data_IF_958260326815
#
_entry.id   IF_958260326815
#
_cell.length_a   1.000
_cell.length_b   1.000
_cell.length_c   1.000
_cell.angle_alpha   90.00
_cell.angle_beta   90.00
_cell.angle_gamma   90.00
#
_symmetry.space_group_name_H-M   'P 1'
#
loop_
_entity.id
_entity.type
_entity.pdbx_description
1 polymer ?
#
# COMPACT_ATOMS: atom_id res chain seq x y z
N UNK A 1 -16.74 -13.92 36.50
CA UNK A 1 -14.89 -14.02 35.75
C UNK A 1 -14.74 -12.75 35.65
N UNK A 2 -13.33 -11.93 35.65
CA UNK A 2 -12.96 -10.76 35.24
C UNK A 2 -12.43 -11.29 33.85
N UNK A 3 -12.66 -10.21 32.80
CA UNK A 3 -12.44 -10.37 31.19
C UNK A 3 -10.78 -10.50 31.57
N UNK A 4 -10.43 -11.25 30.59
CA UNK A 4 -9.08 -11.62 30.46
C UNK A 4 -8.14 -10.32 29.27
N UNK A 5 -7.13 -9.18 29.80
CA UNK A 5 -7.01 -8.43 29.24
C UNK A 5 -6.47 -8.39 27.64
N UNK A 6 -7.43 -7.91 26.62
CA UNK A 6 -7.60 -8.24 25.21
C UNK A 6 -7.27 -6.66 24.51
N UNK A 7 -6.14 -6.86 23.24
CA UNK A 7 -5.77 -5.91 22.51
C UNK A 7 -6.60 -5.85 21.20
N UNK A 8 -7.05 -4.74 20.94
CA UNK A 8 -6.97 -4.88 19.59
C UNK A 8 -6.60 -3.51 18.70
N UNK A 9 -5.70 -3.93 17.48
CA UNK A 9 -4.93 -2.78 16.46
C UNK A 9 -5.48 -2.74 15.52
N UNK A 10 -4.84 -1.47 14.99
CA UNK A 10 -5.30 -1.60 13.74
C UNK A 10 -3.79 -0.74 12.85
N UNK A 11 -3.04 -2.01 11.83
CA UNK A 11 -2.02 -1.62 11.14
C UNK A 11 -2.22 -1.22 9.58
N UNK A 12 -1.77 -0.47 9.23
CA UNK A 12 -1.34 0.63 7.74
C UNK A 12 0.00 -0.71 7.23
N UNK A 13 -0.18 -1.01 5.76
CA UNK A 13 1.13 -1.49 5.24
C UNK A 13 0.76 -0.55 4.31
N UNK A 14 1.85 0.53 4.29
CA UNK A 14 1.49 2.05 3.36
C UNK A 14 2.64 1.52 2.26
N UNK A 15 2.49 1.29 1.04
CA UNK A 15 3.56 1.31 0.01
C UNK A 15 3.50 2.36 -0.59
N UNK A 16 4.92 2.52 -1.02
CA UNK A 16 4.94 3.76 -2.40
C UNK A 16 5.44 2.95 -3.41
N UNK A 17 6.18 3.83 -4.31
CA UNK A 17 6.70 3.08 -5.86
C UNK A 17 7.94 3.92 -5.80
N UNK A 18 9.09 3.85 -5.60
CA UNK A 18 10.41 4.16 -5.93
C UNK A 18 11.28 4.05 -6.97
N UNK A 19 10.85 5.36 -7.90
CA UNK A 19 11.33 5.31 -9.18
C UNK A 19 12.76 4.82 -8.94
N UNK A 20 13.50 5.35 -8.09
CA UNK A 20 15.10 5.29 -8.52
C UNK A 20 15.41 3.82 -8.41
N UNK A 21 14.90 3.04 -7.28
CA UNK A 21 15.14 2.02 -7.84
C UNK A 21 14.66 0.65 -8.63
N UNK A 22 13.16 1.37 -9.19
CA UNK A 22 12.17 0.72 -9.76
C UNK A 22 11.87 -0.75 -8.56
N UNK A 23 11.40 0.01 -7.72
CA UNK A 23 11.16 -1.04 -6.77
C UNK A 23 9.59 -0.49 -5.68
N UNK A 24 9.09 -1.76 -5.25
CA UNK A 24 7.80 -1.52 -4.44
C UNK A 24 8.65 -1.38 -2.88
N UNK A 25 8.39 -0.05 -1.86
CA UNK A 25 8.54 -0.40 -0.83
C UNK A 25 7.28 -0.07 0.32
N UNK A 26 7.77 -0.43 1.51
CA UNK A 26 7.00 -0.33 2.56
C UNK A 26 7.41 0.52 3.41
N UNK A 27 6.39 1.22 4.24
CA UNK A 27 6.70 1.98 5.24
C UNK A 27 6.99 1.32 6.40
N UNK A 28 7.80 1.60 7.42
CA UNK A 28 8.42 0.65 8.57
C UNK A 28 8.70 2.14 10.15
N UNK A 29 8.56 1.90 10.78
CA UNK A 29 8.33 2.66 12.03
C UNK A 29 9.61 2.45 13.24
N UNK A 30 10.37 2.83 13.54
CA UNK A 30 11.31 2.27 14.68
C UNK A 30 10.42 2.89 16.00
N UNK A 31 9.81 1.62 16.64
CA UNK A 31 9.17 1.03 17.79
C UNK A 31 9.60 1.84 19.36
N UNK A 32 9.27 2.60 20.03
CA UNK A 32 9.74 3.11 21.03
C UNK A 32 9.67 2.50 21.94
N UNK A 33 8.68 1.63 22.38
CA UNK A 33 8.09 1.15 23.90
C UNK A 33 8.21 -0.79 23.57
N UNK A 34 8.40 -0.85 24.79
CA UNK A 34 8.06 -2.46 24.55
C UNK A 34 6.73 -2.94 24.19
N UNK A 35 6.76 -4.32 23.93
CA UNK A 35 8.00 -5.12 23.63
C UNK A 35 8.44 -4.92 22.52
N UNK A 36 9.43 -5.06 21.89
CA UNK A 36 10.59 -4.69 20.75
C UNK A 36 10.43 -3.56 20.51
N UNK A 37 11.10 -2.60 22.18
CA UNK A 37 11.61 -1.25 21.57
C UNK A 37 12.94 -1.26 20.67
N UNK A 38 13.44 -0.45 20.13
CA UNK A 38 14.26 -0.42 18.99
C UNK A 38 14.02 -1.15 17.84
N UNK A 39 13.28 -2.07 17.37
CA UNK A 39 12.86 -3.06 16.07
C UNK A 39 12.22 -2.18 15.21
N UNK A 40 12.25 -2.31 14.00
CA UNK A 40 11.25 -1.81 12.88
C UNK A 40 9.80 -2.62 12.93
N UNK A 41 8.63 -2.15 12.60
CA UNK A 41 7.19 -2.18 12.90
C UNK A 41 6.66 -1.75 11.75
N UNK A 42 5.64 -2.63 11.58
CA UNK A 42 4.49 -1.82 11.22
C UNK A 42 3.88 -0.11 11.70
N UNK A 43 3.58 0.57 11.00
CA UNK A 43 2.75 2.03 11.88
C UNK A 43 1.35 1.09 12.02
N UNK A 44 1.18 1.43 13.70
CA UNK A 44 -0.27 0.94 14.20
C UNK A 44 -0.55 1.64 15.10
N UNK A 45 -1.90 1.30 15.64
CA UNK A 45 -2.45 2.00 16.75
C UNK A 45 -3.15 0.45 17.56
N UNK A 46 -3.28 0.88 18.71
CA UNK A 46 -4.48 0.34 19.51
C UNK A 46 -5.76 0.81 19.32
N UNK A 47 -6.78 0.12 18.78
CA UNK A 47 -7.70 1.11 18.82
C UNK A 47 -8.78 0.98 20.91
N UNK A 48 -9.40 2.34 20.39
CA UNK A 48 -9.86 3.02 22.01
C UNK A 48 -8.63 2.99 22.98
N UNK A 49 -7.82 3.36 22.24
CA UNK A 49 -6.46 3.82 23.03
C UNK A 49 -6.46 5.02 23.75
N UNK A 50 -5.40 5.64 23.34
CA UNK A 50 -5.61 7.35 24.28
C UNK A 50 -6.87 7.89 23.90
N UNK A 51 -7.59 7.96 22.34
CA UNK A 51 -8.67 8.25 22.23
C UNK A 51 -9.87 7.08 21.91
N UNK A 52 -11.19 7.91 21.94
CA UNK A 52 -12.17 7.20 21.31
C UNK A 52 -12.09 6.66 20.39
N UNK A 53 -12.26 5.57 19.69
CA UNK A 53 -12.87 5.25 18.02
C UNK A 53 -14.27 4.88 17.96
N UNK A 54 -14.94 5.32 17.26
CA UNK A 54 -16.55 4.92 16.87
C UNK A 54 -16.59 3.90 16.33
N UNK A 55 -15.32 3.75 14.88
CA UNK A 55 -15.21 2.53 14.06
C UNK A 55 -13.78 2.39 13.93
N UNK A 56 -13.39 1.40 13.16
CA UNK A 56 -12.57 0.63 12.64
C UNK A 56 -11.75 2.00 11.75
N UNK A 57 -12.55 2.50 11.14
CA UNK A 57 -12.58 3.15 10.02
C UNK A 57 -11.72 4.88 10.58
N UNK A 58 -12.07 5.41 11.72
CA UNK A 58 -12.03 6.31 12.85
C UNK A 58 -10.06 6.08 13.33
N UNK A 59 -10.05 4.78 13.59
CA UNK A 59 -9.06 4.55 13.61
C UNK A 59 -7.91 4.50 12.44
N UNK A 60 -8.09 3.90 11.83
CA UNK A 60 -7.46 4.20 10.26
C UNK A 60 -6.94 5.76 9.99
N UNK A 61 -8.36 6.36 10.11
CA UNK A 61 -7.84 7.91 10.21
C UNK A 61 -6.71 8.47 10.73
N UNK A 62 -7.17 8.14 12.41
CA UNK A 62 -6.17 8.42 13.10
C UNK A 62 -4.64 8.21 13.06
N UNK A 63 -4.51 6.71 12.57
CA UNK A 63 -3.22 6.45 12.40
C UNK A 63 -2.71 6.93 10.98
N UNK A 64 -3.51 7.51 10.52
CA UNK A 64 -3.05 8.28 8.92
C UNK A 64 -2.56 9.55 8.97
N UNK A 65 -3.08 10.15 10.08
CA UNK A 65 -3.42 11.90 10.57
C UNK A 65 -2.14 11.52 11.65
N UNK A 66 -1.92 10.44 11.89
CA UNK A 66 -0.57 10.95 13.23
C UNK A 66 0.70 11.05 12.48
N UNK A 67 1.81 11.08 13.71
CA UNK A 67 3.25 11.11 13.17
C UNK A 67 3.79 9.90 12.30
N UNK A 68 3.33 8.19 13.02
CA UNK A 68 3.50 7.73 12.73
C UNK A 68 3.19 7.32 10.87
N UNK A 69 2.39 7.81 10.29
CA UNK A 69 2.50 7.60 9.16
C UNK A 69 2.19 9.37 8.23
N UNK A 70 1.60 10.36 8.67
CA UNK A 70 1.81 11.87 8.36
C UNK A 70 1.36 11.95 6.55
N UNK A 71 0.98 10.63 6.01
CA UNK A 71 1.01 11.00 4.78
C UNK A 71 -0.56 11.17 3.90
N UNK A 72 -0.58 11.35 2.97
CA UNK A 72 -1.91 11.48 2.00
C UNK A 72 -1.96 9.77 1.08
N UNK A 73 -2.91 9.17 1.49
CA UNK A 73 -3.34 8.11 0.77
C UNK A 73 -3.94 8.36 -0.57
N UNK A 74 -3.49 7.40 -1.74
CA UNK A 74 -3.91 7.90 -2.96
C UNK A 74 -5.14 6.23 -2.74
N UNK A 75 -4.88 5.46 -2.21
CA UNK A 75 -5.68 3.95 -1.62
C UNK A 75 -5.57 3.91 -0.47
N UNK A 76 -6.66 3.46 0.13
CA UNK A 76 -6.48 2.16 1.53
C UNK A 76 -7.90 1.16 1.25
N UNK A 77 -7.46 -0.02 1.87
CA UNK A 77 -8.69 -0.96 1.81
C UNK A 77 -8.26 -1.76 2.73
N UNK A 78 -9.20 -2.23 3.30
CA UNK A 78 -9.05 -3.54 4.25
C UNK A 78 -8.77 -4.90 4.00
N UNK A 79 -7.49 -5.02 4.77
CA UNK A 79 -7.49 -6.49 3.75
C UNK A 79 -7.72 -7.78 4.62
N UNK A 80 -7.21 -8.00 6.11
CA UNK A 80 -7.93 -8.84 6.60
C UNK A 80 -8.09 -8.56 8.29
N UNK A 81 -8.32 -9.81 8.93
CA UNK A 81 -8.07 -9.59 10.57
C UNK A 81 -7.50 -10.41 11.34
N UNK A 82 -6.61 -10.52 11.91
CA UNK A 82 -5.53 -11.93 12.31
C UNK A 82 -5.86 -11.60 14.22
N UNK A 83 -6.12 -12.83 15.04
CA UNK A 83 -6.38 -12.42 16.31
C UNK A 83 -5.57 -13.71 16.66
N UNK A 84 -5.23 -14.18 17.56
CA UNK A 84 -4.91 -14.86 18.75
C UNK A 84 -4.37 -14.87 20.25
N UNK A 85 -4.03 -15.68 21.04
CA UNK A 85 -3.06 -15.64 22.24
C UNK A 85 -1.49 -15.46 22.13
N UNK A 86 -1.18 -15.49 20.78
CA UNK A 86 0.35 -15.83 20.87
C UNK A 86 1.34 -14.93 19.57
N UNK A 87 0.25 -13.93 19.15
CA UNK A 87 0.55 -13.17 18.33
C UNK A 87 1.48 -11.80 19.25
N UNK A 88 0.75 -11.77 20.23
CA UNK A 88 1.35 -10.16 21.37
C UNK A 88 1.65 -11.20 22.36
N UNK A 89 2.51 -10.72 23.01
CA UNK A 89 3.55 -11.52 24.49
C UNK A 89 2.48 -11.09 25.59
N UNK A 90 1.65 -9.94 25.15
CA UNK A 90 1.28 -8.92 26.53
C UNK A 90 -0.07 -10.31 26.90
N UNK A 91 -0.94 -10.66 26.58
CA UNK A 91 -2.11 -10.84 25.73
C UNK A 91 -2.62 -11.47 24.59
N UNK A 92 -3.92 -11.88 24.81
CA UNK A 92 -4.57 -12.14 23.52
C UNK A 92 -5.11 -10.82 22.81
N UNK A 93 -4.56 -10.81 21.52
CA UNK A 93 -4.77 -9.79 20.88
C UNK A 93 -5.75 -10.22 19.31
N UNK A 94 -5.60 -9.08 18.79
CA UNK A 94 -6.37 -8.96 17.17
C UNK A 94 -5.79 -7.66 16.65
N UNK A 95 -5.24 -8.01 15.55
CA UNK A 95 -5.06 -6.94 14.23
C UNK A 95 -5.75 -7.02 13.27
N UNK A 96 -6.36 -5.24 12.92
CA UNK A 96 -7.32 -5.66 11.62
C UNK A 96 -6.12 -4.81 10.48
N UNK A 97 -6.14 -5.53 9.48
CA UNK A 97 -4.84 -4.61 8.68
C UNK A 97 -5.19 -4.09 7.48
N UNK A 98 -4.60 -3.44 7.08
CA UNK A 98 -5.42 -2.41 5.86
C UNK A 98 -3.86 -2.35 4.70
N UNK A 99 -4.14 -2.44 3.71
CA UNK A 99 -3.12 -2.06 2.13
C UNK A 99 -3.51 -0.28 2.05
N UNK A 100 -2.25 -0.01 1.91
CA UNK A 100 -2.78 2.06 1.67
C UNK A 100 -1.31 1.89 0.48
N UNK A 101 -2.09 2.55 -0.45
CA UNK A 101 -0.68 3.34 -1.21
C UNK A 101 -0.71 4.96 -1.15
N UNK A 102 0.84 5.25 -1.37
CA UNK A 102 0.99 6.82 -1.52
C UNK A 102 1.46 7.17 -3.23
N UNK A 103 1.35 8.00 -3.96
CA UNK A 103 1.59 8.39 -5.00
C UNK A 103 3.16 8.70 -5.08
N UNK A 104 3.76 9.34 -4.14
CA UNK A 104 5.05 10.15 -4.16
C UNK A 104 5.56 9.71 -2.89
N UNK A 105 7.02 9.31 -3.12
CA UNK A 105 7.94 8.86 -2.10
C UNK A 105 7.89 10.28 -1.37
N UNK A 106 7.36 10.54 -0.17
CA UNK A 106 8.18 12.01 0.53
C UNK A 106 8.57 11.52 1.80
N UNK A 107 9.21 12.82 2.09
CA UNK A 107 9.89 13.09 3.19
C UNK A 107 10.34 11.64 4.59
N UNK A 108 10.44 11.09 5.22
CA UNK A 108 9.90 10.54 6.62
C UNK A 108 10.42 11.17 7.26
N UNK A 109 10.23 10.95 8.91
CA UNK A 109 10.40 11.50 10.14
C UNK A 109 11.55 10.78 11.08
N UNK A 110 12.22 11.18 11.80
CA UNK A 110 13.39 10.35 12.66
C UNK A 110 13.43 9.14 12.47
N UNK A 111 12.20 8.72 12.87
CA UNK A 111 11.52 7.14 13.52
C UNK A 111 11.13 6.59 11.51
N UNK A 112 11.19 6.60 10.82
CA UNK A 112 10.58 6.06 9.72
C UNK A 112 11.30 5.37 8.35
N UNK A 113 11.33 4.57 7.95
CA UNK A 113 12.22 4.11 7.00
C UNK A 113 11.37 3.19 5.54
N UNK A 114 11.81 3.76 4.89
CA UNK A 114 11.07 2.81 3.77
C UNK A 114 11.73 1.67 3.05
N UNK A 115 11.42 0.57 3.28
CA UNK A 115 11.65 -0.90 3.06
C UNK A 115 11.45 -1.78 2.30
N UNK A 116 12.19 -1.99 1.58
CA UNK A 116 12.01 -3.60 -0.11
C UNK A 116 10.90 -3.99 0.50
N UNK A 117 9.51 -4.05 0.11
CA UNK A 117 8.19 -4.69 0.13
C UNK A 117 8.76 -6.52 0.06
N UNK A 118 9.42 -6.64 -1.11
CA UNK A 118 9.26 -8.42 -1.34
C UNK A 118 10.48 -8.68 -0.11
N UNK A 119 11.74 -8.23 0.48
CA UNK A 119 12.25 -8.18 1.32
C UNK A 119 11.89 -8.60 2.87
N UNK A 120 10.39 -7.64 3.17
CA UNK A 120 9.65 -8.02 4.36
C UNK A 120 8.91 -8.95 4.22
N UNK A 121 7.72 -9.17 3.08
CA UNK A 121 7.07 -9.83 2.81
C UNK A 121 7.53 -11.40 2.57
N UNK A 122 8.88 -11.84 2.06
CA UNK A 122 9.31 -12.68 2.22
C UNK A 122 10.34 -13.60 3.92
N UNK A 123 9.56 -12.51 4.59
CA UNK A 123 10.92 -12.37 6.02
C UNK A 123 12.26 -12.41 5.44
N UNK A 124 12.60 -12.00 4.55
CA UNK A 124 14.50 -11.76 5.15
C UNK A 124 14.86 -10.49 5.80
N UNK A 125 13.65 -9.71 5.74
CA UNK A 125 13.68 -8.48 6.97
C UNK A 125 12.93 -9.13 8.00
N UNK A 126 13.13 -9.42 8.64
CA UNK A 126 12.68 -9.68 10.31
C UNK A 126 11.59 -8.47 10.90
N UNK A 127 10.34 -8.64 11.20
CA UNK A 127 9.65 -7.53 11.91
C UNK A 127 9.14 -8.23 13.45
N UNK A 128 8.65 -7.65 13.98
CA UNK A 128 8.53 -8.04 15.57
C UNK A 128 6.94 -8.99 14.95
N UNK A 129 6.29 -9.25 16.15
CA UNK A 129 5.07 -10.35 16.39
C UNK A 129 4.97 -11.02 15.10
N UNK A 130 3.92 -10.74 14.43
CA UNK A 130 3.42 -11.59 12.91
C UNK A 130 3.57 -10.72 11.80
N UNK A 131 3.95 -9.45 12.11
CA UNK A 131 3.84 -8.37 10.96
C UNK A 131 4.46 -8.96 9.55
N UNK A 132 5.43 -9.44 9.86
CA UNK A 132 5.89 -10.23 7.98
C UNK A 132 4.88 -11.06 7.69
N UNK A 133 4.04 -12.04 8.35
CA UNK A 133 2.81 -12.31 7.62
C UNK A 133 2.05 -11.71 7.38
N UNK A 134 1.23 -10.54 7.99
CA UNK A 134 0.12 -9.65 7.55
C UNK A 134 1.31 -8.83 6.21
N UNK A 135 2.23 -8.00 6.00
CA UNK A 135 2.64 -7.85 5.12
C UNK A 135 2.45 -9.03 3.54
N UNK A 136 2.73 -10.39 4.07
CA UNK A 136 2.51 -11.23 3.32
C UNK A 136 1.45 -11.26 2.45
N UNK A 137 0.44 -11.31 3.17
CA UNK A 137 -0.87 -11.11 3.10
C UNK A 137 -1.64 -10.18 2.06
N UNK A 138 -1.25 -8.59 2.43
CA UNK A 138 -1.45 -7.45 2.24
C UNK A 138 -0.29 -7.31 0.72
N UNK A 139 0.84 -8.30 0.57
CA UNK A 139 1.40 -8.29 -1.02
C UNK A 139 0.92 -8.98 -1.78
N UNK A 140 0.25 -10.34 -1.24
CA UNK A 140 -0.78 -10.88 -2.13
C UNK A 140 -2.03 -10.10 -2.26
N UNK A 141 -2.47 -9.59 -1.52
CA UNK A 141 -3.91 -9.01 -1.75
C UNK A 141 -3.77 -8.07 -2.89
N UNK A 142 -2.52 -7.13 -2.99
CA UNK A 142 -2.06 -6.29 -3.87
C UNK A 142 -2.39 -7.07 -5.23
N UNK A 143 -1.42 -7.87 -5.19
CA UNK A 143 -1.16 -8.85 -6.69
C UNK A 143 -2.39 -8.97 -7.20
N UNK A 144 -3.00 -10.00 -6.52
CA UNK A 144 -4.45 -10.25 -6.66
C UNK A 144 -5.24 -9.91 -7.15
N UNK A 145 -5.63 -8.50 -6.53
CA UNK A 145 -6.22 -7.39 -7.13
C UNK A 145 -5.78 -6.76 -8.66
N UNK A 146 -4.95 -6.47 -8.60
CA UNK A 146 -3.61 -6.11 -9.61
C UNK A 146 -4.34 -6.95 -11.25
N UNK A 147 -4.36 -7.90 -10.93
CA UNK A 147 -4.74 -8.75 -12.28
C UNK A 147 -6.06 -8.36 -12.67
N UNK A 148 -6.87 -7.67 -11.90
CA UNK A 148 -8.51 -7.75 -12.63
C UNK A 148 -8.86 -6.31 -12.25
N UNK A 149 -7.91 -5.32 -12.02
CA UNK A 149 -8.12 -3.89 -11.72
C UNK A 149 -7.23 -2.76 -11.97
N UNK A 150 -6.92 -1.20 -11.79
CA UNK A 150 -6.36 -0.40 -12.07
C UNK A 150 -5.91 -0.50 -11.16
N UNK A 151 -5.67 -0.64 -9.81
CA UNK A 151 -4.84 -0.91 -8.88
C UNK A 151 -3.63 -0.21 -8.52
N UNK A 152 -2.73 -0.75 -9.72
CA UNK A 152 -1.35 -0.54 -9.66
C UNK A 152 -1.01 1.17 -10.27
N UNK A 153 -2.58 1.72 -10.90
CA UNK A 153 -2.07 3.14 -11.21
C UNK A 153 -2.38 3.89 -9.85
N UNK A 154 -2.31 3.81 -8.78
CA UNK A 154 -2.55 4.60 -7.31
C UNK A 154 -1.18 4.78 -7.21
N UNK A 155 -0.17 4.37 -7.66
CA UNK A 155 1.38 4.55 -7.05
C UNK A 155 1.87 5.87 -8.23
N UNK A 156 0.91 6.32 -9.26
CA UNK A 156 1.22 7.01 -10.14
C UNK A 156 1.38 8.37 -10.08
N UNK A 157 0.25 8.86 -8.97
CA UNK A 157 -0.28 10.20 -9.01
C UNK A 157 -0.95 10.46 -9.85
N UNK A 158 -1.42 11.83 -9.94
CA UNK A 158 -2.64 12.35 -11.04
C UNK A 158 -2.10 12.60 -12.74
N UNK A 159 -1.05 12.27 -12.71
CA UNK A 159 -0.56 12.33 -14.31
C UNK A 159 0.38 11.19 -14.39
N UNK A 160 0.87 10.37 -15.34
CA UNK A 160 1.51 9.69 -15.26
C UNK A 160 1.31 8.99 -17.05
N UNK A 161 2.20 8.66 -17.60
CA UNK A 161 2.82 7.51 -18.71
C UNK A 161 2.04 6.19 -19.32
N UNK A 162 2.10 5.68 -20.58
CA UNK A 162 1.86 4.11 -20.28
C UNK A 162 3.12 3.50 -20.19
N UNK A 163 4.00 3.54 -20.53
CA UNK A 163 5.49 3.26 -20.11
C UNK A 163 5.54 3.59 -18.08
N UNK A 164 5.05 3.89 -17.67
CA UNK A 164 5.02 4.37 -16.04
C UNK A 164 3.88 3.47 -15.67
N UNK A 165 2.75 3.34 -16.17
CA UNK A 165 1.81 2.20 -15.84
C UNK A 165 2.28 0.84 -16.31
N UNK A 166 3.02 0.56 -17.77
CA UNK A 166 3.11 -1.19 -18.04
C UNK A 166 4.68 -1.50 -16.68
N UNK A 167 5.49 -0.32 -16.26
CA UNK A 167 6.60 -0.68 -14.90
C UNK A 167 5.78 -0.97 -13.79
N UNK A 168 4.75 -0.34 -13.07
CA UNK A 168 3.84 -0.42 -11.99
C UNK A 168 3.57 -2.07 -11.96
N UNK A 169 2.69 -2.12 -13.09
CA UNK A 169 1.56 -3.42 -13.46
C UNK A 169 3.28 -4.71 -13.39
N UNK A 170 3.76 -4.42 -13.86
CA UNK A 170 5.16 -5.71 -14.69
C UNK A 170 5.60 -5.73 -12.44
N UNK A 171 5.87 -4.73 -12.09
CA UNK A 171 6.84 -4.72 -10.14
C UNK A 171 5.52 -5.58 -9.44
N UNK A 172 4.37 -4.79 -9.93
CA UNK A 172 3.27 -5.62 -8.91
C UNK A 172 2.62 -7.15 -9.20
N UNK A 173 2.70 -7.64 -10.05
CA UNK A 173 2.61 -8.79 -10.94
C UNK A 173 3.92 -9.78 -10.47
N UNK A 174 4.76 -9.32 -10.00
CA UNK A 174 6.18 -9.96 -10.30
C UNK A 174 6.97 -10.50 -11.62
N UNK A 175 5.66 -9.89 -12.85
CA UNK A 175 6.17 -10.34 -14.12
C UNK A 175 6.19 -9.51 -15.27
N UNK A 176 6.28 -9.42 -16.28
CA UNK A 176 6.55 -8.60 -17.40
C UNK A 176 5.04 -8.42 -17.82
N UNK A 177 4.80 -7.29 -17.61
CA UNK A 177 3.86 -7.09 -18.79
C UNK A 177 3.64 -6.38 -20.13
N UNK A 178 2.89 -6.83 -21.08
CA UNK A 178 2.78 -6.75 -22.56
C UNK A 178 2.40 -4.78 -22.39
N UNK A 179 3.07 -4.11 -23.42
CA UNK A 179 2.69 -2.85 -23.59
C UNK A 179 1.39 -3.19 -24.54
N UNK A 180 1.06 -4.12 -24.96
CA UNK A 180 -0.43 -3.90 -25.81
C UNK A 180 -1.48 -3.69 -24.68
N UNK A 181 -1.26 -5.10 -23.97
CA UNK A 181 -2.52 -4.90 -22.88
C UNK A 181 -2.89 -3.82 -22.19
N UNK A 182 -1.78 -2.87 -21.47
CA UNK A 182 -1.45 -1.83 -20.91
C UNK A 182 -2.30 -0.76 -21.36
N UNK A 183 -1.62 -0.93 -23.10
CA UNK A 183 -2.47 0.39 -23.65
C UNK A 183 -3.88 0.02 -24.05
N UNK A 184 -4.19 -1.31 -24.55
CA UNK A 184 -5.95 -1.54 -23.90
C UNK A 184 -6.39 -1.44 -22.53
N UNK A 185 -5.97 -1.61 -21.64
CA UNK A 185 -6.59 -0.85 -20.48
C UNK A 185 -6.45 0.36 -19.89
N UNK A 186 -5.62 1.26 -20.47
CA UNK A 186 -5.81 2.72 -20.60
C UNK A 186 -6.91 3.17 -21.60
N UNK A 187 -7.20 2.65 -22.23
CA UNK A 187 -8.13 2.36 -23.64
C UNK A 187 -9.02 2.72 -23.01
N UNK A 188 -9.73 1.68 -22.47
CA UNK A 188 -10.95 1.26 -21.76
C UNK A 188 -11.25 2.26 -20.20
N UNK A 189 -10.03 2.56 -19.58
CA UNK A 189 -10.20 3.66 -18.53
C UNK A 189 -10.71 5.09 -19.04
N UNK A 190 -10.36 5.29 -20.49
CA UNK A 190 -10.61 6.45 -20.76
C UNK A 190 -12.41 6.50 -21.34
N UNK A 191 -13.01 5.38 -21.52
CA UNK A 191 -13.60 5.27 -22.72
C UNK A 191 -14.73 5.15 -21.25
N UNK A 192 -14.22 4.74 -19.93
CA UNK A 192 -15.34 4.92 -18.83
C UNK A 192 -15.25 6.39 -18.01
N UNK A 193 -14.14 7.25 -18.30
CA UNK A 193 -14.21 8.76 -17.96
C UNK A 193 -13.26 8.39 -16.91
N UNK A 194 -12.25 8.13 -16.72
CA UNK A 194 -11.54 7.54 -15.56
C UNK A 194 -10.55 8.27 -15.63
N UNK A 195 -9.70 8.46 -17.04
CA UNK A 195 -8.84 8.84 -17.30
C UNK A 195 -8.58 9.84 -18.65
N UNK A 196 -8.15 10.73 -18.78
CA UNK A 196 -8.19 11.53 -20.08
C UNK A 196 -6.39 12.11 -20.95
N UNK A 197 -6.42 12.08 -22.11
CA UNK A 197 -5.36 12.51 -22.49
C UNK A 197 -4.98 13.96 -22.19
N UNK A 198 -4.18 14.22 -21.80
CA UNK A 198 -2.91 15.21 -21.32
C UNK A 198 -3.02 16.65 -22.61
N UNK A 199 -2.50 15.37 -23.19
CA UNK A 199 -1.71 16.90 -25.01
C UNK A 199 -0.24 17.23 -24.42
N UNK A 200 -0.14 16.91 -23.11
CA UNK A 200 1.67 17.61 -22.73
C UNK A 200 2.27 16.02 -23.36
N UNK A 201 3.49 15.73 -22.72
CA UNK A 201 4.64 14.59 -22.77
C UNK A 201 5.70 15.29 -21.67
N UNK A 202 5.73 13.97 -21.16
CA UNK A 202 7.18 13.80 -20.13
C UNK A 202 8.08 13.03 -20.85
N UNK A 203 9.60 13.94 -20.34
CA UNK A 203 10.57 13.24 -20.88
C UNK A 203 11.01 12.16 -20.19
N UNK A 204 10.82 10.68 -20.59
CA UNK A 204 10.92 9.43 -19.79
C UNK A 204 12.67 9.14 -20.02
N UNK A 205 12.84 8.06 -19.25
CA UNK A 205 14.08 7.51 -19.17
C UNK A 205 15.06 7.26 -20.20
N UNK A 206 14.09 6.92 -21.65
CA UNK A 206 14.71 6.48 -22.61
C UNK A 206 14.97 7.98 -23.94
N UNK A 207 14.98 9.03 -23.21
CA UNK A 207 15.32 10.27 -24.48
C UNK A 207 14.27 10.92 -25.04
N UNK A 208 13.06 9.94 -25.29
CA UNK A 208 11.93 10.71 -25.97
C UNK A 208 10.61 10.62 -25.16
N UNK A 209 9.81 12.19 -25.12
CA UNK A 209 8.95 12.83 -24.85
C UNK A 209 7.84 11.66 -25.01
N UNK A 210 7.23 10.91 -23.69
CA UNK A 210 5.94 10.32 -23.80
C UNK A 210 5.10 10.98 -23.61
N UNK A 211 3.87 10.52 -24.12
CA UNK A 211 2.39 11.41 -24.06
C UNK A 211 1.84 10.98 -22.53
N UNK A 212 1.20 11.97 -21.94
CA UNK A 212 0.45 11.28 -19.89
C UNK A 212 -0.60 11.85 -20.55
N UNK A 213 -1.49 10.74 -19.84
CA UNK A 213 -3.02 10.66 -19.16
C UNK A 213 -3.02 11.78 -17.80
N UNK A 214 -4.31 12.21 -17.66
CA UNK A 214 -4.71 12.40 -15.92
C UNK A 214 -5.58 11.74 -16.04
N UNK A 215 -5.33 11.66 -14.56
CA UNK A 215 -6.39 10.62 -13.70
C UNK A 215 -7.63 11.34 -12.92
N UNK A 216 -8.80 11.20 -13.93
CA UNK A 216 -10.06 12.03 -13.40
C UNK A 216 -11.03 11.50 -12.34
N UNK A 217 -10.68 10.55 -11.84
CA UNK A 217 -11.18 9.94 -10.61
C UNK A 217 -10.22 9.23 -9.79
N UNK A 218 -9.15 9.96 -8.90
CA UNK A 218 -8.29 9.58 -7.65
C UNK A 218 -8.81 9.06 -6.72
N UNK A 219 -8.26 8.13 -6.64
CA UNK A 219 -8.97 7.01 -5.23
C UNK A 219 -10.00 6.08 -5.92
N UNK A 220 -9.84 6.01 -6.97
CA UNK A 220 -11.06 5.23 -7.79
C UNK A 220 -10.81 4.37 -8.07
N UNK A 221 -11.52 2.79 -8.31
CA UNK A 221 -10.66 1.78 -8.73
C UNK A 221 -11.65 1.20 -9.51
N UNK A 222 -11.48 1.26 -10.73
CA UNK A 222 -12.10 0.06 -12.09
C UNK A 222 -11.61 -1.19 -12.27
N UNK A 223 -12.43 -1.93 -12.33
CA UNK A 223 -12.37 -3.53 -11.85
C UNK A 223 -12.23 -3.85 -13.69
N UNK A 224 -12.03 -4.73 -14.45
CA UNK A 224 -11.67 -5.03 -15.87
C UNK A 224 -12.28 -6.08 -15.89
N UNK A 225 -12.81 -6.50 -16.95
CA UNK A 225 -14.15 -7.65 -17.92
C UNK A 225 -12.96 -9.11 -17.52
N UNK A 226 -11.47 -9.13 -17.73
CA UNK A 226 -10.36 -9.76 -18.08
C UNK A 226 -9.46 -9.65 -17.23
N UNK A 227 -8.52 -10.15 -16.91
CA UNK A 227 -7.62 -10.42 -15.94
C UNK A 227 -6.62 -10.97 -16.64
N UNK A 228 -5.32 -10.54 -16.03
CA UNK A 228 -4.03 -10.50 -16.57
C UNK A 228 -3.73 -12.33 -16.35
N UNK A 229 -4.27 -12.94 -15.79
CA UNK A 229 -4.13 -14.03 -15.77
C UNK A 229 -5.09 -15.20 -16.91
N UNK A 230 -6.22 -14.04 -17.71
CA UNK A 230 -6.81 -14.71 -18.56
C UNK A 230 -6.00 -14.77 -20.11
#
# INVERSE_FOLDING_TARGET
MPLSAYLHTVDLCVLCYCRAAAELKLLLNKREAEPFAGHWALPGVVVNGDVQDLSLKDAVERLRASDKVGLDLAWSEQVGTVGDAFRDPRCWSSSTYYLAIVADEMALGEHQGWFSLSSVADGSIKLPFDHNSIVAAVHERLLSKSLYSNLPLMFLGPEFSAPEATTIFSLVLARPVLKTSIRQRLLKLMEAGYLRETGRKKNGEGGRPQATVENLKPGAVYFFDRSFAD
#
